data_IF_128815047826
#
_entry.id   IF_128815047826
#
_cell.length_a   1.000
_cell.length_b   1.000
_cell.length_c   1.000
_cell.angle_alpha   90.00
_cell.angle_beta   90.00
_cell.angle_gamma   90.00
#
_symmetry.space_group_name_H-M   'P 1'
#
loop_
_entity.id
_entity.type
_entity.pdbx_description
1 polymer ?
#
# COMPACT_ATOMS: atom_id res chain seq x y z
N UNK A 1 14.45 -4.21 -3.69
CA UNK A 1 13.08 -4.66 -3.55
C UNK A 1 12.77 -3.72 -2.28
N UNK A 2 11.93 -2.66 -2.15
CA UNK A 2 11.48 -1.90 -1.43
C UNK A 2 10.38 -2.22 -0.14
N UNK A 3 10.21 -2.04 0.85
CA UNK A 3 9.42 -2.01 1.41
C UNK A 3 8.35 -0.87 2.07
N UNK A 4 7.28 -0.58 1.97
CA UNK A 4 6.50 0.93 2.17
C UNK A 4 5.33 0.92 2.93
N UNK A 5 5.17 0.90 3.91
CA UNK A 5 4.61 1.40 4.61
C UNK A 5 3.15 2.58 4.95
N UNK A 6 2.40 2.98 4.68
CA UNK A 6 1.22 3.25 4.86
C UNK A 6 0.08 2.99 5.37
N UNK A 7 -1.08 3.97 5.07
CA UNK A 7 -2.43 3.63 5.53
C UNK A 7 -3.40 3.51 4.59
N UNK A 8 -4.12 2.65 4.02
CA UNK A 8 -5.25 2.72 2.58
C UNK A 8 -5.78 3.90 2.79
N UNK A 9 -5.47 4.84 1.63
CA UNK A 9 -6.58 5.82 1.47
C UNK A 9 -7.93 6.00 0.62
N UNK A 10 -7.92 4.58 -0.44
CA UNK A 10 -8.71 4.47 -1.24
C UNK A 10 -8.50 3.12 -2.07
N UNK A 11 -8.90 2.79 -2.95
CA UNK A 11 -9.14 1.48 -4.19
C UNK A 11 -9.32 2.11 -5.21
N UNK A 12 -8.78 2.33 -5.83
CA UNK A 12 -8.72 3.26 -6.97
C UNK A 12 -9.54 1.86 -8.05
N UNK A 13 -8.77 0.74 -8.13
CA UNK A 13 -9.67 -0.17 -9.36
C UNK A 13 -8.87 -1.08 -8.42
N UNK A 14 -9.76 -2.33 -8.86
CA UNK A 14 -9.79 -3.84 -8.43
C UNK A 14 -10.54 -4.11 -9.29
N UNK A 15 -9.99 -5.26 -10.09
CA UNK A 15 -10.26 -6.52 -11.35
C UNK A 15 -10.50 -7.25 -10.33
N UNK A 16 -11.88 -7.79 -10.34
CA UNK A 16 -12.27 -9.38 -9.45
C UNK A 16 -12.07 -10.52 -10.37
N UNK A 17 -11.68 -10.17 -11.85
CA UNK A 17 -11.22 -11.71 -12.29
C UNK A 17 -9.89 -12.18 -11.91
N UNK A 18 -8.63 -11.46 -11.45
CA UNK A 18 -7.63 -11.72 -11.70
C UNK A 18 -7.30 -11.11 -10.26
N UNK A 19 -8.02 -10.34 -9.48
CA UNK A 19 -7.64 -9.52 -8.34
C UNK A 19 -6.12 -8.81 -8.27
N UNK A 20 -6.27 -7.93 -9.27
CA UNK A 20 -5.57 -6.84 -9.49
C UNK A 20 -5.83 -5.42 -9.26
N UNK A 21 -5.15 -4.59 -8.39
CA UNK A 21 -5.56 -3.25 -7.85
C UNK A 21 -4.77 -2.43 -7.87
N UNK A 22 -5.52 -1.28 -8.03
CA UNK A 22 -4.82 -0.21 -8.04
C UNK A 22 -4.80 0.36 -6.99
N UNK A 23 -4.16 0.93 -5.49
CA UNK A 23 -4.24 1.81 -4.54
C UNK A 23 -3.70 2.55 -4.37
N UNK A 24 -4.41 4.13 -3.51
CA UNK A 24 -3.79 5.23 -3.12
C UNK A 24 -3.30 5.05 -1.48
N UNK A 25 -1.66 4.69 -1.57
CA UNK A 25 -1.57 4.79 0.03
C UNK A 25 -0.88 6.10 0.63
N UNK A 26 -1.49 6.55 1.97
CA UNK A 26 -0.96 7.69 2.75
C UNK A 26 0.28 7.13 3.73
N UNK A 27 1.24 7.46 3.01
CA UNK A 27 2.43 7.09 3.64
C UNK A 27 2.83 7.40 4.75
N UNK A 28 3.09 6.65 5.88
CA UNK A 28 3.60 7.30 7.33
C UNK A 28 4.78 7.21 7.30
N UNK A 29 5.88 7.20 6.39
CA UNK A 29 6.90 7.67 7.02
C UNK A 29 7.45 8.59 5.68
N UNK A 30 8.50 9.41 5.15
CA UNK A 30 9.40 9.84 4.25
C UNK A 30 9.85 8.62 3.56
N UNK A 31 9.76 9.19 2.55
CA UNK A 31 10.74 7.93 1.40
C UNK A 31 10.96 8.64 0.57
N UNK A 32 12.46 8.24 0.02
CA UNK A 32 13.01 9.24 -1.30
C UNK A 32 12.61 9.45 -2.41
N UNK A 33 12.06 8.16 -2.87
CA UNK A 33 11.56 7.84 -4.19
C UNK A 33 9.81 8.52 -4.23
N UNK A 34 9.22 8.50 -3.22
CA UNK A 34 7.75 9.11 -3.77
C UNK A 34 8.10 10.73 -3.34
N UNK A 35 7.08 11.39 -4.17
CA UNK A 35 7.21 12.54 -4.74
C UNK A 35 6.17 13.67 -3.75
N UNK A 36 5.36 12.76 -2.36
CA UNK A 36 4.28 13.53 -1.73
C UNK A 36 4.46 12.58 -0.57
N UNK A 37 3.12 12.97 -0.11
CA UNK A 37 2.32 11.63 1.28
C UNK A 37 2.03 11.15 0.50
N UNK A 38 1.41 11.01 -0.92
CA UNK A 38 0.50 9.48 -1.81
C UNK A 38 1.47 8.80 -2.20
N UNK A 39 1.55 7.50 -2.64
CA UNK A 39 2.06 6.49 -3.29
C UNK A 39 0.99 5.80 -4.28
N UNK A 40 0.82 5.45 -5.50
CA UNK A 40 0.58 4.26 -5.70
C UNK A 40 0.94 2.95 -5.73
N UNK A 41 0.44 2.14 -5.38
CA UNK A 41 0.44 0.41 -4.77
C UNK A 41 -0.48 0.04 -5.99
N UNK A 42 0.43 -1.28 -7.07
CA UNK A 42 -0.54 -1.79 -7.84
C UNK A 42 0.12 -2.96 -7.40
N UNK A 43 -0.65 -4.36 -7.72
CA UNK A 43 -0.32 -5.52 -7.08
C UNK A 43 -1.33 -6.44 -7.69
N UNK A 44 -1.28 -7.81 -7.36
CA UNK A 44 -2.14 -9.18 -7.55
C UNK A 44 -2.39 -9.27 -6.00
N UNK A 45 -3.20 -9.10 -5.42
CA UNK A 45 -3.39 -9.51 -4.40
C UNK A 45 -4.67 -10.71 -3.86
N UNK A 46 -4.49 -11.82 -3.66
CA UNK A 46 -5.57 -13.40 -3.46
C UNK A 46 -5.34 -13.10 -2.41
N UNK A 47 -7.11 -13.53 -2.22
CA UNK A 47 -7.75 -13.91 -0.94
C UNK A 47 -7.14 -12.38 0.29
N UNK A 48 -7.12 -11.23 -0.17
CA UNK A 48 -6.80 -10.31 0.76
C UNK A 48 -7.96 -9.52 0.78
N UNK A 49 -8.39 -9.42 2.06
CA UNK A 49 -9.65 -8.07 2.06
C UNK A 49 -8.72 -6.39 2.52
N UNK A 50 -9.20 -5.79 1.73
CA UNK A 50 -8.11 -4.34 1.86
C UNK A 50 -9.44 -3.66 3.09
N UNK A 51 -9.28 -2.83 4.12
CA UNK A 51 -9.89 -1.92 4.66
C UNK A 51 -9.04 -0.76 4.60
N UNK A 52 -10.09 0.22 4.05
CA UNK A 52 -9.90 1.74 4.18
C UNK A 52 -9.29 2.21 5.63
N UNK A 53 -8.26 3.04 5.57
CA UNK A 53 -7.71 3.89 7.20
C UNK A 53 -6.84 2.79 7.38
N UNK A 54 -6.89 1.74 7.22
CA UNK A 54 -6.05 0.47 7.80
C UNK A 54 -4.86 0.54 7.41
N UNK A 55 -3.38 0.46 8.20
CA UNK A 55 -2.26 0.46 8.27
C UNK A 55 -1.81 -1.07 7.61
N UNK A 56 -0.94 -0.73 6.58
CA UNK A 56 -0.51 -2.37 5.53
C UNK A 56 1.21 -1.90 5.32
N UNK A 57 1.41 -2.59 4.77
CA UNK A 57 3.05 -2.98 4.42
C UNK A 57 2.94 -3.52 2.97
N UNK A 58 3.53 -3.09 2.47
CA UNK A 58 4.01 -3.52 1.09
C UNK A 58 5.31 -3.64 1.05
N UNK A 59 5.93 -4.96 -0.01
CA UNK A 59 6.83 -5.19 -0.43
C UNK A 59 6.80 -5.43 -1.73
N UNK A 60 8.17 -4.38 -2.53
CA UNK A 60 8.08 -5.01 -4.31
C UNK A 60 8.74 -3.84 -4.82
N UNK A 61 8.89 -3.38 -6.18
CA UNK A 61 9.69 -2.67 -6.57
C UNK A 61 9.15 -1.37 -6.90
N UNK A 62 9.86 -0.45 -6.56
CA UNK A 62 9.14 1.01 -7.43
C UNK A 62 9.60 1.23 -9.22
N UNK A 63 8.27 1.34 -9.57
CA UNK A 63 8.82 1.71 -11.00
C UNK A 63 7.98 3.16 -11.49
N UNK A 64 8.06 3.34 -12.51
CA UNK A 64 8.12 4.79 -12.86
C UNK A 64 7.41 4.71 -14.28
N UNK A 65 5.97 4.84 -14.64
CA UNK A 65 5.28 4.93 -15.30
C UNK A 65 5.22 6.49 -15.84
N UNK A 66 4.80 5.76 -16.98
CA UNK A 66 5.10 7.22 -18.15
C UNK A 66 4.07 8.14 -17.62
N UNK A 67 2.56 7.74 -17.46
CA UNK A 67 1.15 8.06 -17.41
C UNK A 67 1.37 8.91 -15.70
N UNK A 68 1.72 7.86 -14.82
CA UNK A 68 0.78 7.90 -13.40
C UNK A 68 2.09 7.95 -13.06
N UNK A 69 3.00 8.09 -13.05
CA UNK A 69 4.35 8.49 -11.91
C UNK A 69 4.94 7.19 -11.44
N UNK A 70 5.76 7.23 -10.18
CA UNK A 70 6.37 6.06 -9.37
C UNK A 70 5.47 6.07 -8.81
N UNK A 71 5.80 4.23 -9.08
CA UNK A 71 4.43 3.43 -8.57
C UNK A 71 5.46 2.50 -7.34
N UNK A 72 4.68 1.77 -6.28
CA UNK A 72 5.01 0.38 -5.86
C UNK A 72 4.23 -0.34 -6.94
N UNK A 73 4.84 -1.58 -7.12
CA UNK A 73 4.65 -2.85 -8.18
C UNK A 73 5.22 -3.49 -7.11
N UNK A 74 3.58 -4.16 -6.07
CA UNK A 74 4.06 -4.93 -5.20
C UNK A 74 3.79 -6.49 -5.41
N UNK A 75 4.40 -7.30 -4.44
CA UNK A 75 4.30 -8.55 -4.45
C UNK A 75 3.92 -9.05 -3.61
N UNK A 76 3.77 -8.44 -2.07
CA UNK A 76 3.61 -8.57 -0.63
C UNK A 76 2.97 -7.58 -0.15
N UNK A 77 1.31 -7.69 0.49
CA UNK A 77 0.96 -6.79 1.60
C UNK A 77 0.76 -7.00 2.60
N UNK A 78 0.94 -7.25 3.83
CA UNK A 78 0.92 -7.39 5.23
C UNK A 78 0.10 -6.56 6.28
N UNK A 79 -1.31 -6.51 7.00
CA UNK A 79 -1.59 -5.90 8.06
C UNK A 79 -0.49 -5.36 8.77
N UNK A 80 -0.67 -4.49 9.23
CA UNK A 80 0.48 -3.84 10.56
C UNK A 80 -0.36 -3.46 12.04
N UNK A 81 -0.32 -4.01 12.88
CA UNK A 81 -0.69 -3.97 13.89
C UNK A 81 0.09 -2.87 14.67
N UNK A 82 -0.64 -1.75 15.19
CA UNK A 82 -0.24 -0.65 15.98
C UNK A 82 -0.06 -1.16 17.11
N UNK A 83 1.32 -1.14 17.96
CA UNK A 83 1.43 -1.42 19.16
C UNK A 83 1.01 -0.99 20.56
N UNK A 84 0.85 0.40 19.85
CA UNK A 84 0.16 1.49 20.99
C UNK A 84 -0.94 1.37 21.73
N UNK A 85 -1.91 0.52 20.28
CA UNK A 85 -3.34 0.31 20.71
C UNK A 85 -3.67 -0.56 21.58
N UNK A 86 -2.77 -2.04 21.29
CA UNK A 86 -2.78 -2.72 22.53
C UNK A 86 -2.46 -2.54 23.52
N UNK A 87 -1.51 -1.84 23.95
CA UNK A 87 -1.05 -1.32 25.38
C UNK A 87 -1.94 -0.73 25.94
N UNK A 88 -2.80 0.10 25.53
CA UNK A 88 -3.76 0.64 25.95
C UNK A 88 -5.33 -0.08 26.53
N UNK A 89 -5.25 -1.08 26.06
CA UNK A 89 -6.24 -2.15 26.34
C UNK A 89 -5.72 -2.50 27.66
N UNK A 90 -5.10 -2.58 28.17
CA UNK A 90 -4.83 -2.87 29.95
C UNK A 90 -4.98 -1.59 30.92
#
# INVERSE_FOLDING_TARGET
MQTVEGYLNKIIFHNKENNYYILSIFLNDKYDFAEGDYLSVVGTFNDFEFVEDDLYSFKGEIVQHRKYGIQLSAIVVEPVIEKDKEALVW
#
